data_IF_431465021315
#
_entry.id   IF_431465021315
#
_cell.length_a   1.000
_cell.length_b   1.000
_cell.length_c   1.000
_cell.angle_alpha   90.00
_cell.angle_beta   90.00
_cell.angle_gamma   90.00
#
_symmetry.space_group_name_H-M   'P 1'
#
loop_
_entity.id
_entity.type
_entity.pdbx_description
1 polymer ?
#
# COMPACT_ATOMS: atom_id res chain seq x y z
N UNK A 1 0.30 3.28 5.05
CA UNK A 1 -1.12 2.61 5.57
C UNK A 1 -0.80 1.28 4.77
N UNK A 2 -0.74 -0.19 5.22
CA UNK A 2 -1.04 -1.21 4.14
C UNK A 2 -1.92 -1.69 4.29
N UNK A 3 -2.55 -2.46 2.78
CA UNK A 3 -4.08 -2.74 2.20
C UNK A 3 -4.75 -3.22 2.87
N UNK A 4 -4.38 -4.02 3.94
CA UNK A 4 -5.05 -4.92 4.48
C UNK A 4 -6.29 -4.07 5.58
N UNK A 5 -5.02 -3.01 6.48
CA UNK A 5 -5.82 -1.69 7.49
C UNK A 5 -6.55 -1.30 6.63
N UNK A 6 -6.36 -0.30 5.32
CA UNK A 6 -7.22 0.36 4.52
C UNK A 6 -8.34 -0.71 4.11
N UNK A 7 -8.46 -1.73 3.41
CA UNK A 7 -9.66 -2.25 3.71
C UNK A 7 -10.46 -2.63 4.83
N UNK A 8 -9.98 -2.59 5.95
CA UNK A 8 -10.66 -2.95 7.17
C UNK A 8 -11.18 -1.14 7.90
N UNK A 9 -10.29 -0.13 7.63
CA UNK A 9 -11.03 1.27 8.08
C UNK A 9 -11.93 2.26 7.10
N UNK A 10 -11.36 1.44 6.02
CA UNK A 10 -13.09 1.66 4.86
C UNK A 10 -14.33 0.95 4.54
N UNK A 11 -14.13 0.08 5.75
CA UNK A 11 -15.05 -1.08 5.25
C UNK A 11 -15.54 -1.99 4.13
N UNK A 12 -14.37 -2.00 3.31
CA UNK A 12 -14.39 -2.70 1.91
C UNK A 12 -14.30 -4.38 2.06
N UNK A 13 -14.89 -4.88 1.19
CA UNK A 13 -14.97 -6.36 1.34
C UNK A 13 -13.83 -6.43 0.74
N UNK A 14 -13.02 -7.51 0.47
CA UNK A 14 -12.26 -8.34 -1.03
C UNK A 14 -12.96 -8.27 -2.12
N UNK A 15 -13.90 -8.62 -2.24
CA UNK A 15 -14.76 -8.84 -3.18
C UNK A 15 -15.17 -7.56 -3.78
N UNK A 16 -15.65 -6.38 -3.20
CA UNK A 16 -15.99 -5.41 -3.65
C UNK A 16 -14.70 -4.10 -3.52
N UNK A 17 -13.33 -4.33 -3.24
CA UNK A 17 -12.08 -4.22 -3.47
C UNK A 17 -11.50 -4.99 -4.96
N UNK A 18 -11.51 -6.05 -5.00
CA UNK A 18 -11.39 -6.59 -6.68
C UNK A 18 -12.40 -5.90 -7.64
N UNK A 19 -13.93 -5.92 -7.43
CA UNK A 19 -13.87 -5.03 -8.37
C UNK A 19 -14.17 -3.70 -8.73
N UNK A 20 -13.39 -2.75 -7.54
CA UNK A 20 -13.22 -1.48 -7.71
C UNK A 20 -11.74 -1.13 -8.84
N UNK A 21 -10.74 -2.39 -8.40
CA UNK A 21 -9.25 -2.33 -8.98
C UNK A 21 -9.54 -3.47 -10.33
N UNK A 22 -10.81 -3.96 -10.44
CA UNK A 22 -10.81 -5.17 -12.02
C UNK A 22 -9.91 -6.33 -11.55
N UNK A 23 -9.89 -6.39 -10.46
CA UNK A 23 -8.79 -7.87 -9.78
C UNK A 23 -10.16 -9.04 -9.62
N UNK A 24 -9.80 -10.30 -9.53
CA UNK A 24 -10.96 -11.04 -9.00
C UNK A 24 -10.55 -11.38 -7.09
N UNK A 25 -11.47 -11.19 -6.73
CA UNK A 25 -11.28 -11.58 -5.13
C UNK A 25 -10.78 -12.31 -4.43
N UNK A 26 -10.69 -13.44 -5.35
CA UNK A 26 -9.33 -14.60 -4.72
C UNK A 26 -8.12 -14.14 -4.92
N UNK A 27 -7.43 -13.03 -5.83
CA UNK A 27 -6.43 -12.82 -6.43
C UNK A 27 -6.38 -11.72 -4.92
N UNK A 28 -6.66 -11.38 -4.64
CA UNK A 28 -6.66 -10.50 -3.67
C UNK A 28 -6.46 -10.86 -2.34
N UNK A 29 -7.53 -12.24 -2.15
CA UNK A 29 -6.85 -12.52 -0.87
C UNK A 29 -5.76 -13.75 -0.79
N UNK A 30 -5.29 -13.84 -1.90
CA UNK A 30 -3.83 -14.81 -2.27
C UNK A 30 -2.95 -13.68 -1.57
N UNK A 31 -3.27 -12.65 -2.03
CA UNK A 31 -2.01 -11.36 -1.96
C UNK A 31 -1.85 -11.13 -0.80
N UNK A 32 -3.15 -10.76 0.32
CA UNK A 32 -3.31 -10.28 1.70
C UNK A 32 -2.75 -11.38 2.37
N UNK A 33 -3.11 -12.82 1.92
CA UNK A 33 -2.20 -13.85 2.45
C UNK A 33 -1.09 -14.09 2.47
N UNK A 34 -0.30 -13.29 1.95
CA UNK A 34 1.35 -13.31 1.28
C UNK A 34 1.47 -14.33 0.18
N UNK A 35 0.80 -14.74 0.05
CA UNK A 35 0.69 -16.18 -1.25
C UNK A 35 1.28 -15.77 -2.71
N UNK A 36 0.71 -15.08 -3.05
CA UNK A 36 1.16 -14.17 -4.37
C UNK A 36 1.31 -12.77 -4.10
N UNK A 37 2.37 -12.23 -4.73
CA UNK A 37 2.69 -10.50 -4.91
C UNK A 37 1.91 -9.84 -6.69
N UNK A 38 1.24 -8.77 -6.29
CA UNK A 38 0.59 -7.69 -7.06
C UNK A 38 2.00 -7.31 -8.55
N UNK A 39 1.48 -8.22 -9.50
CA UNK A 39 2.04 -7.24 -10.70
C UNK A 39 3.11 -5.77 -10.64
N UNK A 40 3.67 -5.47 -10.85
CA UNK A 40 4.37 -3.49 -10.89
C UNK A 40 2.69 -3.10 -11.65
N UNK A 41 2.18 -3.29 -12.64
CA UNK A 41 0.93 -2.77 -13.18
C UNK A 41 -0.09 -2.77 -12.23
N UNK A 42 -0.36 -4.18 -11.40
CA UNK A 42 -1.95 -4.23 -10.60
C UNK A 42 -1.23 -3.40 -9.21
N UNK A 43 -0.08 -3.30 -8.88
CA UNK A 43 0.41 -2.00 -8.06
C UNK A 43 0.43 -0.57 -8.29
N UNK A 44 0.61 -0.44 -9.30
CA UNK A 44 0.12 1.33 -9.39
C UNK A 44 -1.14 1.25 -9.66
N UNK A 45 -1.99 0.35 -10.17
CA UNK A 45 -3.43 0.76 -10.38
C UNK A 45 -3.98 0.48 -8.73
N UNK A 46 -3.79 -0.34 -7.61
CA UNK A 46 -4.59 -0.70 -6.51
C UNK A 46 -3.96 1.11 -5.65
N UNK A 47 -2.66 1.26 -5.69
CA UNK A 47 -2.22 3.00 -5.42
C UNK A 47 -2.91 3.87 -6.08
N UNK A 48 -3.72 4.05 -7.05
CA UNK A 48 -4.45 5.52 -7.87
C UNK A 48 -5.66 4.67 -7.47
N UNK A 49 -6.65 3.24 -7.15
CA UNK A 49 -7.99 3.08 -6.77
C UNK A 49 -8.08 3.50 -5.18
N UNK A 50 -6.37 3.62 -4.40
CA UNK A 50 -6.66 3.88 -3.20
C UNK A 50 -6.69 5.08 -3.17
N UNK A 51 -6.40 5.93 -3.78
CA UNK A 51 -5.99 7.39 -4.20
C UNK A 51 -4.31 7.52 -3.18
N UNK A 52 -3.62 6.84 -3.40
CA UNK A 52 -2.34 6.72 -2.85
C UNK A 52 -2.32 6.92 -1.32
N UNK A 53 -3.56 6.51 -0.16
CA UNK A 53 -3.35 5.83 1.00
C UNK A 53 -2.77 4.96 1.26
N UNK A 54 -2.58 3.43 0.36
CA UNK A 54 -1.94 2.56 0.22
C UNK A 54 -0.49 3.31 -1.01
N UNK A 55 -0.03 3.02 -0.77
CA UNK A 55 1.65 3.22 -1.86
C UNK A 55 2.20 2.11 -2.40
N UNK A 56 2.81 2.29 -3.65
CA UNK A 56 3.24 1.63 -4.65
C UNK A 56 4.62 0.87 -3.36
N UNK A 57 4.96 1.85 -3.13
CA UNK A 57 6.42 0.88 -1.62
C UNK A 57 5.78 0.39 -0.73
N UNK A 58 4.49 0.32 -0.30
CA UNK A 58 3.63 -0.56 0.78
C UNK A 58 3.36 -2.13 0.15
N UNK A 59 3.42 -2.12 -1.11
CA UNK A 59 2.48 -3.05 -2.42
C UNK A 59 3.54 -3.79 -2.53
N UNK A 60 4.58 -3.49 -3.10
CA UNK A 60 5.66 -4.16 -3.61
C UNK A 60 7.04 -2.80 -3.32
N UNK A 61 7.56 -3.31 -2.03
CA UNK A 61 8.82 -2.43 -1.39
C UNK A 61 10.16 -3.03 -2.21
N UNK A 62 10.06 -4.50 -3.01
CA UNK A 62 11.20 -4.81 -3.63
C UNK A 62 11.67 -3.91 -5.07
N UNK A 63 10.76 -3.62 -5.97
CA UNK A 63 10.73 -2.80 -6.68
C UNK A 63 10.25 -1.02 -6.95
N UNK A 64 9.79 -0.95 -5.92
CA UNK A 64 9.14 0.78 -5.14
C UNK A 64 10.12 0.77 -4.20
N UNK A 65 11.36 0.86 -3.60
CA UNK A 65 12.54 0.52 -2.65
C UNK A 65 11.89 1.92 -1.49
N UNK A 66 11.77 3.43 -2.36
CA UNK A 66 11.49 4.47 -1.93
C UNK A 66 10.19 4.86 -1.07
N UNK A 67 9.65 5.40 -0.36
CA UNK A 67 8.23 5.98 -0.24
C UNK A 67 7.69 6.40 -1.05
N UNK A 68 8.19 7.71 -2.12
CA UNK A 68 7.98 7.89 -3.06
C UNK A 68 7.87 7.43 -4.19
N UNK A 69 8.46 6.30 -4.58
CA UNK A 69 8.38 6.24 -5.87
C UNK A 69 7.12 5.23 -6.55
N UNK A 70 6.91 5.79 -7.42
CA UNK A 70 5.60 5.28 -8.18
C UNK A 70 4.44 6.81 -7.82
N UNK A 71 4.53 7.68 -6.90
CA UNK A 71 3.49 8.81 -6.64
C UNK A 71 3.66 9.77 -7.63
N UNK A 72 2.49 10.15 -8.10
CA UNK A 72 2.25 11.46 -8.66
C UNK A 72 2.70 12.96 -8.20
N UNK A 73 2.94 13.72 -8.73
CA UNK A 73 4.00 14.91 -8.61
C UNK A 73 2.50 15.75 -7.92
N UNK A 74 2.91 15.92 -6.62
CA UNK A 74 1.73 16.66 -5.69
C UNK A 74 1.71 15.63 -4.15
N UNK A 75 1.60 14.47 -4.18
CA UNK A 75 1.53 13.23 -3.60
C UNK A 75 2.57 13.28 -2.39
N UNK A 76 2.47 13.21 -1.25
CA UNK A 76 3.70 13.03 -0.14
C UNK A 76 2.91 11.64 0.40
N UNK A 77 4.33 11.18 0.58
CA UNK A 77 3.75 9.31 0.75
C UNK A 77 3.53 9.52 2.62
N UNK A 78 2.90 8.80 2.85
CA UNK A 78 2.29 8.62 4.45
C UNK A 78 3.42 7.38 5.10
N UNK A 79 4.72 8.04 5.44
CA UNK A 79 5.82 7.39 6.24
C UNK A 79 5.65 7.31 7.50
N UNK A 80 4.93 6.33 8.82
CA UNK A 80 5.51 6.99 10.05
C UNK A 80 6.81 7.43 10.16
N UNK A 81 6.75 8.56 10.83
CA UNK A 81 8.25 9.56 10.57
C UNK A 81 9.28 8.57 11.47
N UNK A 82 10.27 8.75 10.90
CA UNK A 82 11.52 8.48 11.47
C UNK A 82 11.81 9.16 12.48
N UNK A 83 11.48 9.78 13.16
CA UNK A 83 12.03 11.01 14.42
C UNK A 83 11.65 10.44 15.63
N UNK A 84 11.42 9.18 16.18
CA UNK A 84 10.97 8.59 16.90
C UNK A 84 12.91 8.14 17.29
N UNK A 85 13.91 7.82 16.68
CA UNK A 85 14.67 7.80 17.37
C UNK A 85 15.82 8.59 18.02
N UNK A 86 15.37 9.65 18.50
CA UNK A 86 16.26 10.47 19.64
C UNK A 86 15.84 10.89 20.50
N UNK A 87 15.40 9.73 21.61
CA UNK A 87 15.68 10.36 22.48
C UNK A 87 16.77 10.01 23.61
N UNK A 88 17.40 10.57 24.09
CA UNK A 88 18.47 10.62 25.22
C UNK A 88 19.09 9.63 25.45
N UNK A 89 20.76 9.45 25.20
CA UNK A 89 21.91 9.62 26.14
C UNK A 89 23.01 10.80 25.76
N UNK A 90 22.65 11.64 26.44
CA UNK A 90 23.33 13.01 26.58
C UNK A 90 23.43 13.11 28.72
N UNK A 91 23.57 12.26 29.53
CA UNK A 91 24.05 12.69 31.16
C UNK A 91 24.85 12.12 31.39
#
# INVERSE_FOLDING_TARGET
MNLRDYLKEKHITQLQFGKLTGLSQVHVSRVLGGYERFSPEKALRVAEVTNFEVTPHELRPDIYPNPTDGLPVGFKANTPNASELIHENQA
#
